data_IF_994872928537
#
_entry.id   IF_994872928537
#
_cell.length_a   1.000
_cell.length_b   1.000
_cell.length_c   1.000
_cell.angle_alpha   90.00
_cell.angle_beta   90.00
_cell.angle_gamma   90.00
#
_symmetry.space_group_name_H-M   'P 1'
#
loop_
_entity.id
_entity.type
_entity.pdbx_description
1 polymer ?
#
# COMPACT_ATOMS: atom_id res chain seq x y z
N UNK A 1 -5.31 1.39 -21.97
CA UNK A 1 -4.89 2.87 -21.04
C UNK A 1 -5.94 2.25 -20.07
N UNK A 2 -4.54 2.62 -19.01
CA UNK A 2 -5.46 2.61 -17.27
C UNK A 2 -5.75 4.31 -17.76
N UNK A 3 -7.26 3.85 -16.92
CA UNK A 3 -7.86 5.34 -16.59
C UNK A 3 -6.93 6.05 -15.43
N UNK A 4 -7.27 7.41 -15.30
CA UNK A 4 -6.85 8.33 -14.17
C UNK A 4 -8.17 8.62 -13.32
N UNK A 5 -7.44 8.93 -12.08
CA UNK A 5 -8.50 8.92 -10.97
C UNK A 5 -7.69 10.36 -9.85
N UNK A 6 -8.47 11.13 -9.07
CA UNK A 6 -8.30 12.11 -8.50
C UNK A 6 -8.38 11.97 -6.95
N UNK A 7 -7.26 11.82 -6.09
CA UNK A 7 -7.37 11.66 -4.82
C UNK A 7 -7.17 12.92 -3.87
N UNK A 8 -8.11 12.97 -3.07
CA UNK A 8 -8.02 14.12 -2.04
C UNK A 8 -8.07 15.35 -2.83
N UNK A 9 -6.96 16.30 -2.43
CA UNK A 9 -6.47 17.62 -2.85
C UNK A 9 -5.95 18.07 -4.31
N UNK A 10 -6.53 17.30 -5.41
CA UNK A 10 -6.30 17.23 -6.18
C UNK A 10 -4.72 16.15 -6.88
N UNK A 11 -4.69 15.26 -6.48
CA UNK A 11 -3.74 14.12 -6.77
C UNK A 11 -3.90 13.69 -8.02
N UNK A 12 -4.09 13.92 -9.29
CA UNK A 12 -4.31 12.71 -10.32
C UNK A 12 -3.18 11.96 -10.38
N UNK A 13 -3.43 10.28 -10.37
CA UNK A 13 -2.92 9.24 -10.69
C UNK A 13 -3.78 8.56 -11.80
N UNK A 14 -2.80 6.99 -11.66
CA UNK A 14 -3.53 6.06 -12.91
C UNK A 14 -4.57 5.09 -11.77
N UNK A 15 -5.34 4.90 -12.20
CA UNK A 15 -6.07 4.21 -11.19
C UNK A 15 -5.91 2.69 -10.43
N UNK A 16 -4.69 2.42 -10.77
CA UNK A 16 -4.09 1.05 -10.12
C UNK A 16 -2.91 1.68 -9.98
N UNK A 17 -1.92 1.43 -9.17
CA UNK A 17 -0.64 1.80 -8.20
C UNK A 17 0.36 0.73 -8.99
N UNK A 18 1.60 0.89 -8.29
CA UNK A 18 2.49 -0.28 -8.22
C UNK A 18 3.39 -0.42 -6.80
N UNK A 19 3.08 -1.27 -5.98
CA UNK A 19 3.69 -1.36 -4.92
C UNK A 19 4.90 -1.78 -5.08
N UNK A 20 5.99 -0.64 -4.99
CA UNK A 20 7.66 -1.14 -4.77
C UNK A 20 7.90 -2.27 -3.61
N UNK A 21 7.16 -2.01 -2.59
CA UNK A 21 7.82 -3.29 -1.64
C UNK A 21 8.02 -4.68 -2.52
N UNK A 22 7.63 -5.53 -3.35
CA UNK A 22 7.51 -6.48 -3.76
C UNK A 22 8.67 -6.53 -4.34
N UNK A 23 9.23 -5.61 -5.38
CA UNK A 23 10.53 -5.73 -5.99
C UNK A 23 11.85 -5.98 -5.24
N UNK A 24 11.92 -5.36 -3.65
CA UNK A 24 13.04 -6.04 -2.77
C UNK A 24 12.96 -7.05 -2.11
N UNK A 25 13.83 -7.53 -1.30
CA UNK A 25 13.81 -8.29 -0.43
C UNK A 25 12.55 -9.11 0.79
N UNK A 26 11.49 -8.20 1.10
CA UNK A 26 10.18 -8.80 1.32
C UNK A 26 9.46 -9.54 1.43
N UNK A 27 10.09 -10.65 0.48
CA UNK A 27 9.28 -11.74 -0.39
C UNK A 27 10.33 -12.49 -1.11
N UNK A 28 11.51 -12.58 -0.11
CA UNK A 28 12.86 -12.71 -0.54
C UNK A 28 13.90 -12.53 -1.64
N UNK A 29 14.92 -12.43 -2.24
CA UNK A 29 15.60 -11.62 -2.70
C UNK A 29 15.94 -11.76 -4.29
N UNK A 30 15.42 -10.32 -4.92
CA UNK A 30 14.97 -9.85 -6.10
C UNK A 30 16.75 -9.33 -6.65
N UNK A 31 16.83 -10.06 -7.87
CA UNK A 31 18.26 -9.41 -8.57
C UNK A 31 17.42 -7.98 -9.40
N UNK A 32 18.35 -6.83 -8.78
CA UNK A 32 18.00 -5.40 -9.45
C UNK A 32 17.61 -5.21 -10.64
N UNK A 33 18.06 -6.37 -12.01
CA UNK A 33 17.59 -6.00 -13.06
C UNK A 33 16.32 -6.40 -13.43
N UNK A 34 15.77 -7.24 -12.75
CA UNK A 34 14.40 -8.34 -12.73
C UNK A 34 13.52 -7.20 -11.89
N UNK A 35 13.88 -6.55 -10.68
CA UNK A 35 13.64 -5.35 -9.97
C UNK A 35 13.23 -4.26 -10.96
N UNK A 36 13.91 -3.61 -11.65
CA UNK A 36 13.83 -2.39 -12.74
C UNK A 36 13.23 -2.33 -13.61
N UNK A 37 13.39 -4.16 -14.55
CA UNK A 37 12.18 -4.59 -15.28
C UNK A 37 10.93 -4.97 -14.95
N UNK A 38 10.68 -4.66 -13.67
CA UNK A 38 9.06 -5.29 -13.08
C UNK A 38 8.42 -3.62 -12.70
N UNK A 39 9.51 -2.51 -12.73
CA UNK A 39 9.30 -1.02 -12.80
C UNK A 39 8.68 -1.00 -13.74
N UNK A 40 9.70 -0.67 -14.85
CA UNK A 40 9.45 -0.35 -16.17
C UNK A 40 7.99 -0.99 -16.91
N UNK A 41 8.06 -1.99 -16.56
CA UNK A 41 6.75 -3.06 -17.21
C UNK A 41 5.45 -2.47 -16.82
N UNK A 42 5.68 -1.91 -15.52
CA UNK A 42 4.57 -1.17 -14.68
C UNK A 42 4.23 -0.10 -15.51
N UNK A 43 5.41 1.13 -15.43
CA UNK A 43 5.24 2.48 -16.17
C UNK A 43 4.71 1.97 -17.83
N UNK A 44 5.23 1.62 -18.50
CA UNK A 44 4.78 0.52 -20.03
C UNK A 44 3.42 0.36 -19.92
N UNK A 45 3.04 -0.03 -19.03
CA UNK A 45 1.22 -0.92 -18.86
C UNK A 45 0.52 0.55 -18.93
N UNK A 46 1.41 1.55 -18.18
CA UNK A 46 0.30 2.99 -17.79
C UNK A 46 -0.05 3.09 -16.15
N UNK A 47 0.66 2.57 -15.55
CA UNK A 47 0.48 2.85 -13.91
C UNK A 47 1.85 3.82 -14.01
N UNK A 48 1.33 5.01 -13.31
CA UNK A 48 2.45 6.18 -13.43
C UNK A 48 2.23 6.59 -11.72
N UNK A 49 1.30 5.88 -10.63
CA UNK A 49 1.78 5.75 -9.53
C UNK A 49 2.57 5.08 -8.78
N UNK A 50 3.57 5.31 -8.48
CA UNK A 50 4.73 4.15 -7.78
C UNK A 50 4.58 4.73 -6.09
N UNK A 51 4.48 3.78 -5.51
CA UNK A 51 4.73 3.76 -3.89
C UNK A 51 5.70 3.07 -3.87
N UNK A 52 6.50 3.39 -2.89
CA UNK A 52 7.38 2.84 -1.77
C UNK A 52 7.30 3.25 -0.41
N UNK A 53 8.88 2.93 0.18
CA UNK A 53 9.39 3.52 1.57
C UNK A 53 10.62 3.95 1.99
N UNK A 54 10.71 4.28 2.92
CA UNK A 54 12.16 4.77 2.73
C UNK A 54 12.65 3.35 3.59
N UNK A 55 11.90 2.37 4.39
CA UNK A 55 12.29 1.32 5.00
C UNK A 55 12.41 0.26 4.48
N UNK A 56 12.03 0.01 2.91
CA UNK A 56 11.87 -0.79 2.11
C UNK A 56 13.13 -1.26 1.45
N UNK A 57 13.65 -2.30 1.51
CA UNK A 57 14.90 -3.27 1.00
C UNK A 57 15.89 -3.48 1.89
N UNK A 58 16.93 -3.96 1.71
CA UNK A 58 17.94 -4.54 2.39
C UNK A 58 18.98 -3.62 3.29
N UNK A 59 19.30 -3.72 4.84
CA UNK A 59 19.81 -2.81 4.86
C UNK A 59 21.24 -2.76 4.52
N UNK A 60 22.20 -1.58 4.03
CA UNK A 60 23.28 -1.71 4.19
C UNK A 60 24.02 -2.39 5.23
N UNK A 61 25.54 -2.96 4.98
CA UNK A 61 26.39 -3.03 6.25
C UNK A 61 26.79 -1.95 6.84
N UNK A 62 26.53 -1.80 8.58
CA UNK A 62 27.21 -0.64 8.75
C UNK A 62 26.58 0.50 8.90
N UNK A 63 24.99 0.19 8.36
CA UNK A 63 24.30 1.66 8.42
C UNK A 63 22.91 1.34 9.23
N UNK A 64 22.58 2.40 10.17
CA UNK A 64 21.80 2.67 11.10
C UNK A 64 19.98 3.18 10.49
N UNK A 65 19.30 2.95 10.71
CA UNK A 65 18.22 3.24 10.16
C UNK A 65 17.33 3.06 9.06
N UNK A 66 16.81 3.62 8.24
CA UNK A 66 16.05 2.86 6.86
C UNK A 66 16.77 2.76 6.09
N UNK A 67 16.24 1.41 5.43
CA UNK A 67 17.30 0.66 4.48
C UNK A 67 17.41 1.85 3.20
N UNK A 68 16.67 2.37 2.51
CA UNK A 68 16.60 3.25 1.59
C UNK A 68 16.68 2.54 0.08
N UNK A 69 16.85 1.45 0.06
CA UNK A 69 17.86 0.58 -1.46
C UNK A 69 16.78 0.63 -2.43
N UNK A 70 15.47 0.68 -2.08
CA UNK A 70 14.43 0.08 -2.62
C UNK A 70 14.10 1.76 -3.18
N UNK A 71 14.09 3.32 -2.92
CA UNK A 71 13.83 4.37 -3.34
C UNK A 71 15.11 4.48 -3.98
N UNK A 72 16.44 3.58 -4.16
CA UNK A 72 17.19 4.35 -4.67
C UNK A 72 17.34 3.44 -6.25
N UNK A 73 16.75 2.17 -6.09
CA UNK A 73 16.36 1.35 -7.16
C UNK A 73 15.00 2.11 -8.20
N UNK A 74 14.40 2.83 -7.40
CA UNK A 74 13.06 3.07 -8.08
C UNK A 74 14.41 4.70 -8.81
N UNK A 75 14.61 5.26 -8.06
CA UNK A 75 15.40 6.55 -8.42
C UNK A 75 16.60 6.32 -9.82
N UNK A 76 16.95 4.72 -10.07
CA UNK A 76 17.75 4.55 -11.06
C UNK A 76 16.75 4.21 -12.63
N UNK A 77 15.36 3.79 -12.06
CA UNK A 77 14.97 3.86 -12.86
C UNK A 77 13.99 4.83 -13.08
N UNK A 78 14.02 6.06 -12.87
CA UNK A 78 13.58 7.18 -12.96
C UNK A 78 14.32 8.10 -14.47
N UNK A 79 15.69 7.39 -14.19
CA UNK A 79 16.84 7.84 -14.86
C UNK A 79 16.40 7.34 -17.00
N UNK A 80 16.20 6.02 -16.38
CA UNK A 80 16.06 4.98 -17.91
C UNK A 80 15.05 5.27 -18.54
N UNK A 81 13.50 5.02 -18.06
CA UNK A 81 12.31 5.36 -18.35
C UNK A 81 12.17 6.28 -19.47
N UNK A 82 12.18 6.88 -20.19
CA UNK A 82 11.77 7.73 -21.38
C UNK A 82 10.64 8.66 -20.90
N UNK A 83 10.09 8.50 -20.00
CA UNK A 83 8.96 9.24 -19.43
C UNK A 83 9.63 10.58 -18.63
N UNK A 84 8.90 11.75 -18.99
CA UNK A 84 8.90 12.92 -17.77
C UNK A 84 8.47 12.86 -16.45
N UNK A 85 9.33 13.40 -15.71
CA UNK A 85 9.46 13.49 -14.09
C UNK A 85 7.85 13.58 -13.43
N UNK A 86 7.06 14.75 -14.34
CA UNK A 86 5.75 15.20 -14.46
C UNK A 86 4.50 14.30 -15.03
N UNK A 87 4.90 12.86 -15.51
CA UNK A 87 4.27 11.80 -15.86
C UNK A 87 4.03 10.69 -14.68
N UNK A 88 4.74 10.84 -14.11
CA UNK A 88 4.81 9.69 -12.95
C UNK A 88 4.79 10.30 -11.63
N UNK A 89 3.60 9.78 -10.91
CA UNK A 89 3.47 10.14 -9.20
C UNK A 89 4.55 9.10 -8.11
N UNK A 90 4.87 9.78 -7.66
CA UNK A 90 5.98 9.16 -6.70
C UNK A 90 5.15 9.28 -5.33
N UNK A 91 5.19 7.97 -4.89
CA UNK A 91 4.74 7.79 -3.40
C UNK A 91 5.96 7.45 -2.57
N UNK A 92 6.76 8.08 -1.53
CA UNK A 92 7.15 7.06 -0.68
C UNK A 92 6.97 7.62 0.86
N UNK A 93 7.43 6.72 1.80
CA UNK A 93 7.03 7.05 3.14
C UNK A 93 8.33 7.07 4.42
N UNK A 94 7.77 7.41 5.63
CA UNK A 94 8.38 7.79 6.59
C UNK A 94 7.81 7.46 8.08
N UNK A 95 9.21 7.04 9.01
CA UNK A 95 8.31 6.52 10.14
C UNK A 95 8.98 5.63 11.00
N UNK A 96 9.31 4.44 10.42
CA UNK A 96 9.38 3.19 10.64
C UNK A 96 11.07 3.29 10.42
N UNK A 97 11.69 3.14 11.94
CA UNK A 97 13.37 3.54 11.75
C UNK A 97 14.15 2.49 12.20
N UNK A 98 13.34 1.40 12.59
CA UNK A 98 14.05 0.22 13.14
C UNK A 98 12.94 -1.21 13.14
N UNK A 99 13.54 -2.48 13.02
CA UNK A 99 12.72 -3.26 13.62
C UNK A 99 13.60 -3.80 14.17
N UNK A 100 13.23 -4.95 15.31
CA UNK A 100 13.86 -5.65 16.19
C UNK A 100 13.45 -6.80 16.90
N UNK A 101 13.70 -7.92 16.99
CA UNK A 101 12.54 -8.83 16.97
C UNK A 101 12.45 -9.11 18.79
N UNK A 102 13.22 -8.56 19.38
CA UNK A 102 12.64 -8.49 20.75
C UNK A 102 12.34 -7.63 21.56
N UNK A 103 12.02 -5.46 20.78
CA UNK A 103 11.85 -4.78 20.79
C UNK A 103 10.70 -4.28 20.28
N UNK A 104 10.18 -5.24 19.03
CA UNK A 104 9.27 -4.43 18.45
C UNK A 104 10.00 -3.30 17.28
N UNK A 105 8.90 -2.49 16.67
CA UNK A 105 9.43 -1.36 15.49
C UNK A 105 9.61 -0.45 16.24
N UNK A 106 10.11 0.22 16.01
CA UNK A 106 10.79 1.63 16.34
C UNK A 106 9.49 2.95 15.39
N UNK A 107 9.21 3.89 15.98
CA UNK A 107 8.73 4.65 15.03
C UNK A 107 9.15 6.29 15.52
N UNK A 108 9.34 7.18 14.54
CA UNK A 108 9.27 7.94 14.87
C UNK A 108 8.55 9.34 14.11
N UNK A 109 7.89 10.04 14.68
CA UNK A 109 7.48 11.13 13.98
C UNK A 109 7.91 12.73 14.33
N UNK A 110 9.12 12.95 14.85
CA UNK A 110 9.14 14.10 15.36
C UNK A 110 9.92 15.22 14.40
N UNK A 111 9.71 16.48 14.30
CA UNK A 111 9.83 17.27 13.34
C UNK A 111 11.08 17.25 12.63
N UNK A 112 12.07 17.13 13.43
CA UNK A 112 13.20 16.83 13.03
C UNK A 112 13.99 15.38 12.00
N UNK A 113 13.35 14.82 12.29
CA UNK A 113 13.17 13.04 12.08
C UNK A 113 12.50 13.45 10.70
N UNK A 114 11.23 13.75 10.56
CA UNK A 114 10.49 13.49 9.16
C UNK A 114 10.96 14.41 8.66
N UNK A 115 11.65 15.83 8.38
CA UNK A 115 12.68 16.63 7.48
C UNK A 115 13.62 16.00 7.18
N UNK A 116 14.44 14.96 8.04
CA UNK A 116 15.61 14.48 7.49
C UNK A 116 15.24 13.18 6.92
N UNK A 117 14.69 12.62 6.88
CA UNK A 117 13.77 11.37 6.26
C UNK A 117 13.35 12.15 4.79
N UNK A 118 12.65 12.66 4.54
CA UNK A 118 12.45 13.61 3.45
C UNK A 118 13.36 14.05 2.34
N UNK A 119 14.07 14.62 2.92
CA UNK A 119 15.86 14.59 2.47
C UNK A 119 16.76 13.52 1.85
N UNK A 120 16.36 12.67 2.63
CA UNK A 120 17.10 11.15 2.54
C UNK A 120 16.25 10.53 1.42
N UNK A 121 15.21 10.62 1.36
CA UNK A 121 14.24 10.26 -0.01
C UNK A 121 13.92 10.47 -0.75
N UNK A 122 14.35 12.29 -0.97
CA UNK A 122 14.60 13.06 -2.10
C UNK A 122 16.25 12.40 -2.68
N UNK A 123 17.12 12.35 -1.71
CA UNK A 123 18.27 12.16 -2.82
C UNK A 123 18.37 10.79 -3.17
N UNK A 124 17.66 9.65 -1.79
CA UNK A 124 17.85 8.39 -3.05
C UNK A 124 17.00 8.12 -4.42
N UNK A 125 15.82 8.54 -4.73
CA UNK A 125 14.85 8.78 -5.02
C UNK A 125 15.50 9.56 -6.91
N UNK A 126 16.47 10.65 -6.27
CA UNK A 126 17.07 11.27 -7.71
C UNK A 126 16.01 12.59 -7.96
N UNK A 127 15.50 12.98 -7.34
CA UNK A 127 14.07 14.01 -7.58
C UNK A 127 14.66 14.99 -6.24
N UNK A 128 13.78 16.18 -6.99
CA UNK A 128 13.30 17.59 -6.59
C UNK A 128 12.06 17.51 -5.39
N UNK A 129 11.24 16.58 -6.13
CA UNK A 129 10.07 16.61 -5.08
C UNK A 129 9.52 15.20 -4.78
N UNK A 130 8.74 15.29 -3.89
CA UNK A 130 7.57 13.72 -3.95
C UNK A 130 6.45 14.33 -3.97
N UNK A 131 5.51 13.36 -5.10
CA UNK A 131 4.46 13.82 -4.82
C UNK A 131 3.56 13.60 -4.08
N UNK A 132 3.49 12.10 -3.38
CA UNK A 132 2.64 11.90 -1.92
C UNK A 132 3.84 11.57 -1.05
N UNK A 133 4.12 12.15 0.45
CA UNK A 133 4.46 11.95 1.09
C UNK A 133 3.50 11.19 2.17
N UNK A 134 3.56 9.88 2.78
CA UNK A 134 3.01 9.35 4.13
C UNK A 134 3.99 9.40 5.21
N UNK A 135 3.42 9.33 6.54
CA UNK A 135 3.24 8.94 7.84
C UNK A 135 3.19 7.55 7.51
N UNK A 136 4.24 6.94 7.71
CA UNK A 136 4.03 4.86 7.29
C UNK A 136 3.32 4.40 8.36
N UNK A 137 4.08 5.01 10.11
CA UNK A 137 3.44 4.33 11.41
C UNK A 137 3.42 5.59 12.14
N UNK A 138 2.25 5.30 12.95
CA UNK A 138 2.26 6.54 13.55
C UNK A 138 2.92 6.16 15.41
N UNK A 139 3.96 7.49 15.51
CA UNK A 139 4.49 7.43 17.17
C UNK A 139 3.16 7.54 18.08
N UNK A 140 3.02 6.75 18.52
CA UNK A 140 1.82 7.02 19.61
C UNK A 140 1.93 7.92 20.84
N UNK A 141 3.38 7.97 20.96
CA UNK A 141 3.59 8.76 22.52
C UNK A 141 3.73 10.21 21.98
N UNK A 142 3.33 10.42 20.68
CA UNK A 142 3.45 11.85 20.02
C UNK A 142 1.94 12.50 19.97
N UNK A 143 1.57 13.57 19.91
CA UNK A 143 0.34 14.36 19.33
C UNK A 143 0.68 13.98 17.43
N UNK A 144 0.03 13.69 16.76
CA UNK A 144 -0.39 12.99 15.60
C UNK A 144 -0.03 14.91 14.66
N UNK A 145 -0.72 15.95 15.18
CA UNK A 145 -0.60 17.53 15.11
C UNK A 145 0.90 17.90 15.01
N UNK A 146 1.58 17.46 15.54
CA UNK A 146 3.33 17.79 15.55
C UNK A 146 4.01 16.87 14.31
N UNK A 147 3.76 16.16 13.72
CA UNK A 147 4.15 14.98 12.81
C UNK A 147 3.20 15.71 12.12
N UNK A 148 2.25 15.92 11.18
CA UNK A 148 1.52 16.45 10.21
C UNK A 148 2.13 17.98 10.32
N UNK A 149 2.15 18.80 11.05
CA UNK A 149 2.44 20.31 11.07
C UNK A 149 4.26 19.92 10.23
N UNK A 150 4.73 19.34 10.45
CA UNK A 150 6.07 19.23 10.13
C UNK A 150 6.23 18.64 8.15
N UNK A 151 5.07 17.74 8.26
CA UNK A 151 4.54 17.35 6.66
C UNK A 151 4.30 18.67 5.81
N UNK A 152 3.27 19.43 6.76
CA UNK A 152 2.82 20.75 5.88
C UNK A 152 3.95 21.94 5.63
N UNK A 153 4.79 21.89 6.30
CA UNK A 153 5.96 22.38 5.94
C UNK A 153 7.03 22.07 5.55
N UNK A 154 6.86 21.40 4.89
CA UNK A 154 7.94 20.41 3.61
C UNK A 154 7.13 20.63 2.57
N UNK A 155 5.40 20.47 2.39
CA UNK A 155 4.51 20.83 1.53
C UNK A 155 4.98 22.48 1.24
N UNK A 156 4.85 23.69 1.82
CA UNK A 156 4.75 25.02 1.79
C UNK A 156 6.87 25.28 1.35
N UNK A 157 7.60 24.49 1.65
CA UNK A 157 9.06 24.44 1.18
C UNK A 157 9.02 23.77 -0.58
N UNK A 158 8.24 23.21 -1.19
CA UNK A 158 7.79 22.46 -2.41
C UNK A 158 8.60 21.40 -2.64
N UNK A 159 9.45 20.75 -1.58
CA UNK A 159 9.74 19.34 -1.56
C UNK A 159 8.37 18.24 -1.10
N UNK A 160 7.92 18.49 -1.37
CA UNK A 160 6.18 17.47 -1.05
C UNK A 160 5.22 18.23 -1.69
N UNK A 161 4.37 17.80 -2.65
CA UNK A 161 3.36 18.15 -3.14
C UNK A 161 1.99 17.51 -2.60
N UNK A 162 1.48 16.99 -1.92
CA UNK A 162 0.45 16.22 -0.91
C UNK A 162 0.94 15.39 0.08
N UNK A 163 0.47 15.35 1.00
CA UNK A 163 0.33 14.48 2.31
C UNK A 163 -0.55 13.09 2.83
N UNK A 164 -0.07 12.08 2.96
CA UNK A 164 -0.67 11.28 3.28
C UNK A 164 -0.65 10.32 4.90
N UNK A 165 -1.26 9.58 4.82
CA UNK A 165 -1.17 9.15 6.57
C UNK A 165 -1.44 7.60 5.79
N UNK A 166 -0.61 6.83 7.02
CA UNK A 166 -0.81 5.48 6.98
C UNK A 166 -1.72 4.46 8.06
N UNK A 167 -2.47 3.26 8.20
CA UNK A 167 -2.73 2.79 9.34
C UNK A 167 -2.99 3.82 10.65
N UNK A 168 -3.71 4.94 10.24
CA UNK A 168 -4.76 5.89 10.92
C UNK A 168 -6.12 5.34 11.60
N UNK A 169 -6.65 5.80 12.59
CA UNK A 169 -7.76 5.35 13.43
C UNK A 169 -8.56 6.67 12.42
N UNK A 170 -10.22 6.50 12.46
CA UNK A 170 -10.98 7.95 11.80
C UNK A 170 -10.29 9.15 12.77
N UNK A 171 -10.51 8.80 14.07
CA UNK A 171 -10.68 10.35 14.98
C UNK A 171 -8.96 10.75 14.59
N UNK A 172 -7.56 9.86 14.21
CA UNK A 172 -6.20 10.60 13.58
C UNK A 172 -6.19 11.06 12.65
N UNK A 173 -7.03 10.40 11.30
CA UNK A 173 -7.59 11.22 10.29
C UNK A 173 -7.96 12.54 10.82
N UNK A 174 -9.23 12.54 10.97
CA UNK A 174 -9.76 14.08 11.16
C UNK A 174 -9.28 14.82 12.39
N UNK A 175 -8.42 14.73 13.18
CA UNK A 175 -7.23 15.66 14.11
C UNK A 175 -6.20 15.91 13.17
N UNK A 176 -5.24 14.88 12.16
CA UNK A 176 -4.65 15.46 11.04
C UNK A 176 -5.11 16.51 9.94
N UNK A 177 -5.90 16.05 9.29
CA UNK A 177 -6.94 16.91 8.15
C UNK A 177 -7.22 18.26 8.33
N UNK A 178 -7.15 18.17 10.11
CA UNK A 178 -8.09 20.11 10.31
C UNK A 178 -6.33 20.62 10.75
N UNK A 179 -5.28 19.99 10.22
CA UNK A 179 -3.81 21.00 10.14
C UNK A 179 -3.25 21.18 9.01
N UNK A 180 -3.85 20.22 8.23
CA UNK A 180 -3.56 20.10 6.41
C UNK A 180 -4.50 19.34 6.05
N UNK A 181 -4.94 19.41 4.72
CA UNK A 181 -5.51 18.62 3.81
C UNK A 181 -4.86 17.09 3.75
N UNK A 182 -5.28 16.23 3.83
CA UNK A 182 -4.89 14.81 3.73
C UNK A 182 -5.10 14.24 2.33
N UNK A 183 -4.69 13.69 1.31
CA UNK A 183 -4.94 13.28 0.07
C UNK A 183 -5.42 12.38 -0.15
N UNK A 184 -4.55 11.01 0.65
CA UNK A 184 -5.07 9.69 0.90
C UNK A 184 -4.54 9.25 2.28
N UNK A 185 -4.79 8.22 2.25
CA UNK A 185 -5.12 7.09 3.92
C UNK A 185 -4.63 5.84 3.19
N UNK A 186 -3.48 5.03 3.34
CA UNK A 186 -2.99 3.57 3.17
C UNK A 186 -3.23 2.84 4.24
N UNK A 187 -4.26 2.01 3.51
CA UNK A 187 -4.23 0.75 4.97
C UNK A 187 -4.61 -0.46 4.15
N UNK A 188 -4.53 -1.72 5.35
CA UNK A 188 -4.97 -3.17 4.15
C UNK A 188 -6.64 -3.02 4.07
N UNK A 189 -6.34 -3.15 2.48
CA UNK A 189 -7.66 -3.60 2.32
C UNK A 189 -8.32 -4.34 1.08
N UNK A 190 -8.77 -5.05 1.68
CA UNK A 190 -9.17 -6.58 0.39
C UNK A 190 -10.43 -7.51 0.50
N UNK A 191 -10.70 -8.17 0.09
CA UNK A 191 -12.18 -8.58 0.24
C UNK A 191 -12.15 -9.56 1.57
N UNK A 192 -11.05 -9.57 2.26
CA UNK A 192 -10.56 -10.88 3.49
C UNK A 192 -10.33 -9.33 4.73
N UNK A 193 -9.71 -8.55 4.10
CA UNK A 193 -9.37 -7.29 5.32
C UNK A 193 -10.84 -6.19 5.29
N UNK A 194 -11.44 -6.18 5.78
CA UNK A 194 -13.01 -5.55 5.90
C UNK A 194 -12.63 -4.51 7.44
N UNK A 195 -11.41 -4.25 8.24
CA UNK A 195 -12.25 -3.56 9.49
C UNK A 195 -11.70 -1.73 9.42
N UNK A 196 -11.02 -1.60 8.31
CA UNK A 196 -11.29 0.02 7.85
C UNK A 196 -12.84 0.34 7.47
N UNK A 197 -13.06 -0.57 7.06
CA UNK A 197 -14.78 -0.14 6.59
C UNK A 197 -15.25 0.12 7.69
N UNK A 198 -15.51 0.06 9.04
CA UNK A 198 -15.76 0.62 10.05
C UNK A 198 -15.73 1.98 10.32
N UNK A 199 -14.53 2.35 10.31
CA UNK A 199 -14.21 3.44 10.73
C UNK A 199 -13.57 4.61 9.71
N UNK A 200 -12.97 4.07 9.74
CA UNK A 200 -11.42 5.13 8.53
C UNK A 200 -11.83 5.23 7.19
N UNK A 201 -12.84 4.06 6.22
CA UNK A 201 -13.25 4.55 5.03
C UNK A 201 -14.36 5.77 5.07
N UNK A 202 -15.63 5.64 5.76
CA UNK A 202 -16.43 6.45 5.95
C UNK A 202 -16.09 7.89 6.53
N UNK A 203 -15.07 7.54 7.30
CA UNK A 203 -14.12 9.16 7.51
C UNK A 203 -13.73 9.82 6.29
N UNK A 204 -13.01 8.67 6.09
CA UNK A 204 -11.94 9.26 4.38
C UNK A 204 -13.13 9.70 3.18
N UNK A 205 -13.95 9.14 3.11
CA UNK A 205 -15.09 9.41 2.11
C UNK A 205 -16.00 11.16 2.70
N UNK A 206 -16.38 11.71 3.75
CA UNK A 206 -16.65 12.53 4.30
C UNK A 206 -15.90 13.46 4.51
N UNK A 207 -14.70 13.31 4.52
CA UNK A 207 -14.13 14.18 4.30
C UNK A 207 -12.56 14.43 3.06
N UNK A 208 -13.46 13.53 1.46
CA UNK A 208 -13.17 14.26 0.55
C UNK A 208 -11.59 13.21 0.41
N UNK A 209 -10.84 12.54 1.65
CA UNK A 209 -9.63 12.08 1.24
C UNK A 209 -9.58 10.49 0.58
N UNK A 210 -8.41 10.39 -0.88
CA UNK A 210 -8.46 9.26 -0.85
C UNK A 210 -8.06 8.04 -0.39
N UNK A 211 -8.23 6.69 -0.80
CA UNK A 211 -8.16 5.74 -0.18
C UNK A 211 -6.94 4.73 -1.14
N UNK A 212 -5.68 4.45 -0.65
CA UNK A 212 -4.51 3.47 -1.27
C UNK A 212 -4.98 2.15 -0.56
N UNK A 213 -5.60 0.76 -1.35
CA UNK A 213 -5.31 -0.25 -0.62
C UNK A 213 -3.55 -0.91 -0.23
N UNK A 214 -3.05 -0.93 0.23
CA UNK A 214 -2.03 -2.06 0.16
C UNK A 214 -2.59 -3.39 0.87
N UNK A 215 -1.60 -4.38 -0.11
CA UNK A 215 -1.91 -5.83 0.05
C UNK A 215 -3.15 -6.02 -0.59
N UNK A 216 -3.94 -5.10 -1.46
CA UNK A 216 -5.11 -6.10 -2.61
C UNK A 216 -5.17 -7.04 -2.83
N UNK A 217 -4.62 -8.20 -2.89
CA UNK A 217 -4.56 -9.59 -3.53
C UNK A 217 -4.23 -9.95 -2.11
N UNK A 218 -4.00 -9.93 -1.05
CA UNK A 218 -3.71 -10.34 0.26
C UNK A 218 -2.53 -11.74 0.00
N UNK A 219 -1.65 -10.82 0.05
CA UNK A 219 0.33 -11.05 -0.67
C UNK A 219 0.13 -12.32 -1.48
N UNK A 220 -0.73 -12.78 -2.18
CA UNK A 220 -0.95 -13.72 -3.64
C UNK A 220 -1.96 -15.09 -2.46
N UNK A 221 -2.39 -14.51 -1.79
CA UNK A 221 -3.41 -15.87 -1.09
C UNK A 221 -4.55 -15.83 -1.78
N UNK A 222 -5.42 -14.21 -1.92
CA UNK A 222 -6.33 -14.25 -2.77
C UNK A 222 -6.33 -14.83 -4.51
N UNK A 223 -5.90 -14.89 -5.04
CA UNK A 223 -5.41 -15.41 -6.25
C UNK A 223 -5.15 -16.81 -6.30
N UNK A 224 -5.41 -17.73 -5.26
CA UNK A 224 -4.72 -19.08 -5.41
C UNK A 224 -3.37 -19.70 -5.56
N UNK A 225 -2.82 -18.50 -5.62
CA UNK A 225 -0.91 -18.87 -5.98
C UNK A 225 0.02 -18.97 -5.10
N UNK A 226 -0.18 -18.31 -3.96
CA UNK A 226 0.44 -18.54 -2.54
C UNK A 226 0.08 -19.85 -2.22
N UNK A 227 1.43 -20.64 -2.23
CA UNK A 227 1.85 -22.12 -1.64
C UNK A 227 1.74 -22.16 -0.06
N UNK A 228 1.76 -23.16 0.17
CA UNK A 228 1.58 -23.30 2.32
C UNK A 228 3.49 -23.47 2.45
N UNK A 229 3.61 -24.00 1.73
CA UNK A 229 5.67 -24.47 2.09
C UNK A 229 6.10 -22.25 1.54
N UNK A 230 5.43 -21.82 0.82
CA UNK A 230 6.24 -20.18 0.47
C UNK A 230 5.87 -19.21 1.78
N UNK A 231 4.73 -19.45 2.66
CA UNK A 231 4.10 -19.16 3.71
C UNK A 231 5.05 -19.31 4.83
N UNK A 232 5.36 -20.90 5.59
CA UNK A 232 6.18 -20.65 6.15
C UNK A 232 7.48 -20.84 5.87
N UNK A 233 8.10 -20.53 4.96
CA UNK A 233 9.54 -19.76 4.56
C UNK A 233 9.77 -18.78 4.79
N UNK A 234 8.77 -17.18 5.37
CA UNK A 234 8.20 -16.34 4.64
C UNK A 234 7.81 -15.16 6.14
N UNK A 235 8.02 -14.27 5.98
CA UNK A 235 7.52 -13.47 7.20
C UNK A 235 6.09 -13.90 7.93
N UNK A 236 5.28 -14.27 6.78
CA UNK A 236 4.13 -14.40 6.31
C UNK A 236 3.33 -15.32 7.32
N UNK A 237 4.54 -16.63 7.90
CA UNK A 237 4.37 -17.49 9.38
C UNK A 237 3.99 -16.70 10.10
N UNK A 238 4.40 -15.64 10.51
CA UNK A 238 3.84 -14.77 12.09
C UNK A 238 2.28 -14.37 11.75
N UNK A 239 1.71 -14.28 10.84
CA UNK A 239 0.27 -13.98 10.58
C UNK A 239 -0.95 -15.32 10.24
N UNK A 240 -1.84 -14.68 11.57
CA UNK A 240 -2.01 -16.82 12.04
C UNK A 240 -3.33 -17.19 10.83
N UNK A 241 -3.63 -15.74 9.78
CA UNK A 241 -4.44 -16.40 8.87
C UNK A 241 -3.78 -17.03 7.46
N UNK A 242 -2.36 -16.39 7.42
CA UNK A 242 -1.84 -17.34 6.59
C UNK A 242 -1.06 -18.79 7.00
N UNK A 243 -1.05 -19.00 8.28
CA UNK A 243 -0.26 -20.28 9.04
C UNK A 243 -1.24 -20.83 9.37
N UNK A 244 -2.05 -20.46 10.50
CA UNK A 244 -2.66 -21.62 11.20
C UNK A 244 -4.32 -22.00 10.73
N UNK A 245 -4.43 -20.81 9.87
CA UNK A 245 -5.80 -20.93 9.01
C UNK A 245 -6.02 -21.02 7.38
N UNK A 246 -4.11 -21.30 6.92
CA UNK A 246 -3.96 -21.55 5.51
C UNK A 246 -5.56 -21.88 4.66
N UNK A 247 -5.48 -23.53 5.52
CA UNK A 247 -6.72 -24.42 5.04
C UNK A 247 -7.71 -24.22 5.19
N UNK A 248 -8.11 -23.44 6.18
CA UNK A 248 -9.75 -23.06 6.21
C UNK A 248 -10.22 -21.46 5.25
N UNK A 249 -9.29 -20.82 4.96
CA UNK A 249 -9.19 -19.76 4.37
C UNK A 249 -9.29 -20.10 2.62
N UNK A 250 -8.71 -21.20 2.49
CA UNK A 250 -9.14 -21.84 0.61
C UNK A 250 -10.53 -21.22 0.54
N UNK A 251 -11.46 -21.63 1.07
CA UNK A 251 -13.03 -21.04 0.53
C UNK A 251 -13.08 -19.90 0.23
N UNK A 252 -12.82 -18.95 0.76
CA UNK A 252 -13.22 -17.72 -0.05
C UNK A 252 -12.20 -17.57 -1.10
N UNK A 253 -10.98 -18.36 -1.25
CA UNK A 253 -10.08 -17.92 -2.86
C UNK A 253 -10.79 -18.88 -3.75
N UNK A 254 -11.78 -20.33 -3.06
CA UNK A 254 -12.61 -21.14 -3.86
C UNK A 254 -13.69 -20.23 -4.73
N UNK A 255 -14.55 -19.45 -3.87
CA UNK A 255 -15.49 -18.19 -4.11
C UNK A 255 -14.78 -17.49 -5.43
N UNK A 256 -13.98 -16.57 -4.91
CA UNK A 256 -13.41 -15.65 -6.13
C UNK A 256 -12.80 -16.44 -7.34
N UNK A 257 -12.20 -17.87 -7.10
CA UNK A 257 -12.14 -18.38 -8.75
C UNK A 257 -13.27 -18.70 -9.52
N UNK A 258 -13.86 -18.79 -8.96
CA UNK A 258 -15.57 -19.43 -9.26
C UNK A 258 -16.04 -17.75 -10.34
N UNK A 259 -16.35 -16.87 -9.26
CA UNK A 259 -16.47 -15.36 -10.03
C UNK A 259 -15.84 -15.07 -10.96
N UNK A 260 -14.42 -15.30 -10.84
CA UNK A 260 -13.61 -15.30 -12.01
C UNK A 260 -14.10 -15.58 -13.48
N UNK A 261 -13.88 -17.37 -13.20
CA UNK A 261 -14.97 -17.78 -13.91
C UNK A 261 -15.56 -17.35 -14.90
N UNK A 262 -16.97 -17.23 -14.00
CA UNK A 262 -17.82 -16.51 -14.83
C UNK A 262 -17.64 -15.13 -15.44
N UNK A 263 -16.87 -14.44 -14.95
CA UNK A 263 -16.51 -12.82 -15.87
C UNK A 263 -15.39 -13.12 -16.80
N UNK A 264 -14.78 -14.08 -17.15
CA UNK A 264 -13.70 -14.28 -17.94
C UNK A 264 -12.38 -14.05 -17.48
N UNK A 265 -12.34 -13.90 -16.42
CA UNK A 265 -11.46 -12.75 -15.50
C UNK A 265 -10.60 -13.75 -14.52
N UNK A 266 -9.10 -13.53 -14.17
CA UNK A 266 -8.44 -13.92 -13.44
C UNK A 266 -9.02 -13.38 -11.98
N UNK A 267 -8.51 -14.41 -10.70
CA UNK A 267 -8.72 -14.21 -9.27
C UNK A 267 -8.11 -13.23 -8.57
N UNK A 268 -7.05 -12.65 -9.51
CA UNK A 268 -6.58 -11.36 -8.79
C UNK A 268 -7.42 -9.93 -9.43
N UNK A 269 -7.55 -9.95 -10.65
CA UNK A 269 -8.62 -9.19 -11.42
C UNK A 269 -9.95 -9.10 -11.01
N UNK A 270 -10.63 -10.34 -10.44
CA UNK A 270 -11.74 -10.46 -9.64
C UNK A 270 -11.69 -9.50 -8.25
N UNK A 271 -10.55 -9.55 -7.69
CA UNK A 271 -9.73 -8.83 -6.01
C UNK A 271 -9.41 -7.44 -6.13
N UNK A 272 -9.23 -7.03 -7.08
CA UNK A 272 -8.91 -5.84 -7.89
C UNK A 272 -10.13 -4.17 -8.03
N UNK A 273 -10.70 -5.44 -8.84
CA UNK A 273 -12.42 -4.95 -9.59
C UNK A 273 -13.19 -4.97 -8.34
N UNK A 274 -13.17 -5.27 -7.09
CA UNK A 274 -14.06 -5.58 -5.85
C UNK A 274 -13.68 -4.02 -5.38
N UNK A 275 -12.59 -3.95 -5.13
CA UNK A 275 -12.26 -2.26 -4.20
C UNK A 275 -12.67 -1.47 -5.20
N UNK A 276 -12.62 -1.38 -6.55
CA UNK A 276 -13.50 -0.13 -7.10
C UNK A 276 -14.46 -0.24 -6.80
N UNK A 277 -15.48 -1.45 -7.13
CA UNK A 277 -16.99 -1.70 -6.86
C UNK A 277 -17.11 -0.78 -4.97
N UNK A 278 -15.89 -1.30 -4.32
CA UNK A 278 -16.64 -0.49 -2.85
C UNK A 278 -16.57 0.67 -3.12
N UNK A 279 -14.92 1.14 -3.74
CA UNK A 279 -14.58 2.72 -3.81
C UNK A 279 -16.10 3.46 -4.06
N UNK A 280 -16.56 3.25 -5.11
CA UNK A 280 -17.88 3.39 -5.76
C UNK A 280 -19.18 3.77 -4.66
N UNK A 281 -18.94 2.24 -3.89
CA UNK A 281 -20.44 2.19 -2.66
C UNK A 281 -20.01 3.29 -1.94
N UNK A 282 -18.58 3.96 -1.51
CA UNK A 282 -18.95 4.52 -0.31
C UNK A 282 -18.85 6.17 -0.70
N UNK A 283 -18.71 6.25 -2.30
CA UNK A 283 -18.36 7.16 -3.14
C UNK A 283 -16.97 7.97 -2.54
N UNK A 284 -15.90 6.79 -2.61
CA UNK A 284 -14.60 7.19 -2.42
C UNK A 284 -13.32 6.99 -3.34
N UNK A 285 -12.90 7.96 -3.62
CA UNK A 285 -11.73 7.40 -4.44
C UNK A 285 -10.60 6.40 -3.75
N UNK A 286 -10.54 5.17 -4.88
CA UNK A 286 -9.98 4.13 -4.22
C UNK A 286 -8.66 3.69 -5.62
N UNK A 287 -7.28 3.60 -5.05
CA UNK A 287 -5.67 3.53 -5.73
C UNK A 287 -5.49 1.89 -5.70
N UNK A 288 -5.50 0.91 -5.66
CA UNK A 288 -4.95 -0.19 -5.31
C UNK A 288 -3.55 -0.12 -5.30
N UNK A 289 -2.64 -0.68 -4.68
CA UNK A 289 -1.32 -0.45 -5.30
C UNK A 289 -0.66 -2.44 -5.21
N UNK A 290 -1.13 -3.33 -6.06
CA UNK A 290 -0.12 -4.02 -6.36
C UNK A 290 0.98 -4.36 -6.99
N UNK A 291 1.79 -4.99 -5.82
CA UNK A 291 3.07 -4.89 -6.14
C UNK A 291 3.33 -6.56 -7.01
N UNK A 292 4.30 -6.64 -7.85
CA UNK A 292 4.96 -7.74 -8.94
C UNK A 292 6.03 -7.42 -9.45
N UNK A 293 7.08 -8.31 -9.17
CA UNK A 293 8.44 -9.02 -9.89
C UNK A 293 7.74 -9.30 -11.19
N UNK A 294 7.00 -9.83 -11.98
CA UNK A 294 6.79 -11.16 -12.78
C UNK A 294 5.31 -9.41 -14.02
N UNK A 295 6.45 -9.51 -14.74
CA UNK A 295 5.77 -8.83 -15.74
C UNK A 295 4.20 -9.08 -16.62
N UNK A 296 3.97 -10.41 -16.47
CA UNK A 296 2.55 -11.03 -16.55
C UNK A 296 1.97 -10.84 -16.15
N UNK A 297 2.54 -10.61 -14.37
CA UNK A 297 1.17 -10.38 -13.46
C UNK A 297 1.02 -9.06 -13.45
N UNK A 298 1.80 -8.05 -13.61
CA UNK A 298 1.45 -6.76 -14.11
C UNK A 298 0.75 -6.51 -15.03
N UNK A 299 0.86 -6.84 -16.13
CA UNK A 299 -0.34 -6.74 -17.37
C UNK A 299 -1.81 -7.02 -17.02
N UNK A 300 -1.50 -8.71 -16.02
CA UNK A 300 -2.70 -8.91 -15.82
C UNK A 300 -4.02 -8.45 -14.34
N UNK A 301 -2.93 -7.44 -13.50
CA UNK A 301 -3.07 -6.68 -12.93
C UNK A 301 -3.76 -5.09 -13.58
N UNK A 302 -2.71 -4.91 -14.51
CA UNK A 302 -3.58 -3.49 -15.00
C UNK A 302 -5.21 -3.29 -16.03
N UNK A 303 -5.03 -5.06 -16.24
CA UNK A 303 -6.33 -5.24 -16.89
C UNK A 303 -7.85 -5.65 -16.43
N UNK A 304 -7.35 -5.30 -14.81
CA UNK A 304 -8.41 -5.37 -14.01
C UNK A 304 -9.36 -4.49 -13.75
N UNK A 305 -9.16 -3.07 -14.20
CA UNK A 305 -9.76 -2.10 -14.80
C UNK A 305 -10.91 -2.06 -15.68
N UNK A 306 -10.89 -3.23 -16.22
CA UNK A 306 -11.95 -3.66 -17.36
C UNK A 306 -12.53 -4.29 -16.94
N UNK A 307 -12.47 -5.38 -15.49
CA UNK A 307 -13.44 -6.13 -15.22
C UNK A 307 -14.74 -5.58 -14.29
N UNK A 308 -15.86 -6.45 -14.32
CA UNK A 308 -17.33 -5.19 -14.04
C UNK A 308 -18.22 -7.13 -13.02
N UNK A 309 -18.00 -6.35 -11.73
CA UNK A 309 -18.72 -7.04 -10.94
C UNK A 309 -20.43 -7.21 -10.76
N UNK A 310 -21.01 -7.70 -10.68
CA UNK A 310 -22.20 -7.51 -10.53
C UNK A 310 -22.73 -7.14 -9.48
N UNK A 311 -24.08 -6.96 -8.58
CA UNK A 311 -24.49 -7.08 -7.37
C UNK A 311 -24.78 -8.60 -6.77
N UNK A 312 -24.91 -9.63 -7.77
CA UNK A 312 -24.55 -11.06 -6.76
C UNK A 312 -23.60 -11.23 -7.13
N UNK A 313 -22.38 -11.21 -8.07
CA UNK A 313 -20.91 -11.48 -6.74
C UNK A 313 -20.13 -10.54 -5.81
N UNK A 314 -20.64 -9.57 -5.77
CA UNK A 314 -20.66 -8.69 -4.70
C UNK A 314 -21.27 -9.62 -2.87
N UNK A 315 -22.43 -9.79 -3.51
CA UNK A 315 -23.22 -10.62 -2.84
C UNK A 315 -22.31 -11.91 -2.26
N UNK A 316 -22.07 -12.59 -2.86
CA UNK A 316 -20.89 -14.09 -2.79
C UNK A 316 -20.50 -13.79 -2.29
N UNK A 317 -19.25 -12.47 -2.29
CA UNK A 317 -17.94 -12.11 -2.02
C UNK A 317 -18.00 -12.21 -0.59
N UNK A 318 -19.25 -11.27 -0.11
CA UNK A 318 -19.47 -10.79 0.94
C UNK A 318 -19.98 -11.60 2.04
N UNK A 319 -20.89 -13.10 1.72
CA UNK A 319 -21.28 -13.99 2.09
C UNK A 319 -19.94 -14.70 2.50
N UNK A 320 -18.55 -14.96 1.55
CA UNK A 320 -17.74 -15.78 1.92
C UNK A 320 -16.60 -14.81 2.75
N UNK A 321 -16.65 -13.91 3.58
CA UNK A 321 -16.04 -13.45 4.33
C UNK A 321 -16.20 -13.95 5.48
N UNK A 322 -17.25 -14.28 5.83
CA UNK A 322 -17.71 -14.99 7.16
C UNK A 322 -16.89 -16.39 7.39
N UNK A 323 -16.45 -17.12 6.29
CA UNK A 323 -15.34 -18.35 6.48
C UNK A 323 -14.04 -17.76 6.77
N UNK A 324 -13.64 -16.65 6.72
CA UNK A 324 -12.07 -16.15 7.19
C UNK A 324 -12.05 -16.13 8.41
N UNK A 325 -10.81 -17.22 8.82
CA UNK A 325 -10.41 -16.86 10.21
C UNK A 325 -8.85 -15.98 10.06
N UNK A 326 -8.55 -15.36 11.17
CA UNK A 326 -7.55 -15.02 11.61
C UNK A 326 -7.04 -13.76 11.26
N UNK A 327 -6.55 -12.54 11.82
CA UNK A 327 -6.23 -11.37 12.32
C UNK A 327 -5.27 -11.03 10.83
N UNK A 328 -5.19 -9.78 10.50
CA UNK A 328 -4.30 -9.30 10.05
C UNK A 328 -2.72 -8.59 11.02
N UNK A 329 -2.54 -8.51 11.67
CA UNK A 329 -1.61 -8.48 12.49
C UNK A 329 -0.54 -9.27 12.74
N UNK A 330 0.91 -8.98 12.49
CA UNK A 330 2.16 -9.76 12.93
C UNK A 330 1.73 -10.36 14.35
N UNK A 331 2.37 -11.49 14.75
CA UNK A 331 2.09 -11.93 16.15
C UNK A 331 3.66 -11.45 17.33
N UNK A 332 4.17 -10.75 15.90
CA UNK A 332 5.45 -9.96 16.59
C UNK A 332 5.52 -8.50 16.94
N UNK A 333 4.06 -8.02 16.56
CA UNK A 333 3.72 -6.54 16.82
C UNK A 333 2.48 -6.46 17.87
N UNK A 334 2.77 -5.59 18.66
CA UNK A 334 1.30 -4.89 19.20
C UNK A 334 0.14 -4.94 18.57
N UNK A 335 -1.29 -4.82 19.73
CA UNK A 335 -1.90 -4.57 18.16
C UNK A 335 -2.35 -3.06 17.93
N UNK A 336 -1.98 -2.76 18.78
CA UNK A 336 -2.26 -0.70 18.00
C UNK A 336 -0.59 -0.24 16.82
N UNK A 337 -0.29 -1.63 16.26
CA UNK A 337 0.40 -1.24 14.93
C UNK A 337 0.09 -1.19 13.77
N UNK A 338 -1.40 -1.41 13.99
CA UNK A 338 -2.57 -1.23 12.93
C UNK A 338 -3.79 -0.22 13.33
N UNK A 339 -4.22 0.35 12.61
CA UNK A 339 -6.15 1.48 12.63
C UNK A 339 -6.57 0.32 13.69
N UNK A 340 -7.13 -0.86 13.79
CA UNK A 340 -7.86 -1.15 13.89
C UNK A 340 -7.67 -2.16 15.49
N UNK A 341 -6.54 -2.11 15.90
CA UNK A 341 -6.18 -2.30 17.06
C UNK A 341 -6.10 -1.30 18.25
N UNK A 342 -6.43 0.13 17.72
CA UNK A 342 -6.54 1.57 18.27
C UNK A 342 -7.94 2.09 17.97
N UNK A 343 -8.99 1.21 17.05
CA UNK A 343 -10.24 1.91 17.25
C UNK A 343 -11.39 1.49 18.08
#
# INVERSE_FOLDING_TARGET
MIPTITLGDNLTVSKLGFGGMAVTDTYGSTPDEVAKQAIHTALDAGITFIDTADVYGEPRPNTTGPAGTNEELIGEVLTTTGLKRDEIQLATKFGIVGFDLENGMSVRGDREYVREACHNSLRRLGVDHIDLYYMHRRELTRPIEETVTAMAELVAEGKVRHIGLSEVTADELLAAHRIHPITAVQSEWSIWSRDVEHHVVPAASELGVGFVPYSPLGRGFLTGTLQKDRVQSSILAAQPRYDQHYDDNQAIVATIQDIAAECEATAAQVTLAWLWHQGTAYGLPVVPIPGSRRSDRIHENAAAVDVHLTGEHMARLDAALATVHGGRNFTFTDDDWISSGRE
#
